data_IF_207617929413
#
_entry.id   IF_207617929413
#
_cell.length_a   1.000
_cell.length_b   1.000
_cell.length_c   1.000
_cell.angle_alpha   90.00
_cell.angle_beta   90.00
_cell.angle_gamma   90.00
#
_symmetry.space_group_name_H-M   'P 1'
#
loop_
_entity.id
_entity.type
_entity.pdbx_description
1 polymer ?
#
# COMPACT_ATOMS: atom_id res chain seq x y z
N UNK A 1 40.47 61.71 26.34
CA UNK A 1 39.39 60.50 26.50
C UNK A 1 38.37 60.05 26.10
N UNK A 2 38.57 59.86 24.86
CA UNK A 2 37.11 59.85 23.60
C UNK A 2 36.77 58.34 23.26
N UNK A 3 36.17 58.31 23.55
CA UNK A 3 35.01 57.02 23.45
C UNK A 3 34.39 57.13 22.13
N UNK A 4 35.01 56.08 20.93
CA UNK A 4 34.54 55.86 19.83
C UNK A 4 33.55 54.77 19.64
N UNK A 5 32.00 55.08 19.71
CA UNK A 5 31.66 53.86 19.22
C UNK A 5 31.31 53.58 17.89
N UNK A 6 31.25 52.41 17.27
CA UNK A 6 31.00 52.02 15.85
C UNK A 6 29.87 51.00 16.25
N UNK A 7 28.90 51.73 15.39
CA UNK A 7 27.76 51.11 14.81
C UNK A 7 28.03 49.97 13.71
N UNK A 8 28.01 48.78 14.14
CA UNK A 8 27.96 48.05 12.75
C UNK A 8 26.50 47.35 12.12
N UNK A 9 25.99 48.24 11.71
CA UNK A 9 24.45 48.01 10.79
C UNK A 9 24.92 47.08 10.26
N UNK A 10 24.44 45.29 10.75
CA UNK A 10 24.04 44.17 10.32
C UNK A 10 22.73 44.20 9.24
N UNK A 11 23.30 44.02 8.06
CA UNK A 11 22.39 43.82 7.42
C UNK A 11 21.98 42.32 7.14
N UNK A 12 21.24 42.13 7.78
CA UNK A 12 20.34 40.35 7.70
C UNK A 12 19.73 40.46 6.06
N UNK A 13 20.78 39.70 5.61
CA UNK A 13 20.59 38.74 4.27
C UNK A 13 19.30 37.32 4.64
N UNK A 14 17.76 37.74 4.50
CA UNK A 14 17.49 36.07 4.87
C UNK A 14 17.30 35.48 3.62
N UNK A 15 17.35 33.96 3.90
CA UNK A 15 17.73 32.98 2.87
C UNK A 15 16.33 32.75 2.55
N UNK A 16 15.48 32.80 1.66
CA UNK A 16 14.41 32.44 1.09
C UNK A 16 14.40 30.80 1.07
N UNK A 17 14.52 30.02 2.01
CA UNK A 17 14.13 28.49 2.06
C UNK A 17 13.25 28.45 1.07
N UNK A 18 13.40 28.12 -0.42
CA UNK A 18 12.02 27.36 -1.22
C UNK A 18 12.06 26.15 -0.27
N UNK A 19 10.81 25.99 0.09
CA UNK A 19 10.37 24.65 0.64
C UNK A 19 10.15 24.30 -0.59
N UNK A 20 10.57 23.28 -1.05
CA UNK A 20 10.63 21.90 -1.78
C UNK A 20 9.18 20.96 -1.42
N UNK A 21 8.07 21.74 -1.19
CA UNK A 21 6.66 20.48 -0.36
C UNK A 21 7.15 19.11 -1.24
N UNK A 22 8.14 18.08 -0.46
CA UNK A 22 8.34 16.93 -1.06
C UNK A 22 6.46 16.23 -0.10
N UNK A 23 5.56 15.40 -0.87
CA UNK A 23 4.64 14.89 -0.48
C UNK A 23 5.31 14.00 0.86
N UNK A 24 5.20 14.23 1.87
CA UNK A 24 5.15 13.17 2.95
C UNK A 24 4.21 12.14 3.33
N UNK A 25 5.10 11.55 2.25
CA UNK A 25 4.33 10.21 2.52
C UNK A 25 3.92 10.52 4.41
N UNK A 26 3.23 9.92 4.97
CA UNK A 26 2.39 9.98 6.19
C UNK A 26 3.49 8.56 6.76
N UNK A 27 4.83 9.18 7.09
CA UNK A 27 5.46 8.23 8.11
C UNK A 27 5.33 7.34 9.25
N UNK A 28 4.00 8.05 9.81
CA UNK A 28 2.99 7.78 10.80
C UNK A 28 2.26 5.92 10.85
N UNK A 29 2.15 5.79 9.04
CA UNK A 29 1.21 4.52 8.79
C UNK A 29 2.25 3.38 9.31
N UNK A 30 2.26 2.26 10.27
CA UNK A 30 2.81 1.60 9.99
C UNK A 30 3.12 0.37 9.02
N UNK A 31 3.68 -0.06 8.22
CA UNK A 31 4.01 -0.85 6.79
C UNK A 31 4.47 -2.47 7.19
N UNK A 32 4.27 -2.60 8.01
CA UNK A 32 5.08 -4.16 8.44
C UNK A 32 4.09 -4.83 10.19
N UNK A 33 4.07 -6.10 9.75
CA UNK A 33 3.70 -6.97 10.57
C UNK A 33 4.50 -7.65 11.20
N UNK A 34 4.58 -8.01 12.08
CA UNK A 34 5.89 -8.89 12.65
C UNK A 34 5.22 -10.50 13.29
N UNK A 35 6.01 -11.64 13.14
CA UNK A 35 5.93 -12.96 13.24
C UNK A 35 7.22 -13.42 13.76
N UNK A 36 6.44 -14.33 14.58
CA UNK A 36 7.39 -15.69 14.81
C UNK A 36 8.01 -16.61 14.00
N UNK A 37 9.07 -17.36 13.81
CA UNK A 37 9.11 -17.91 12.58
C UNK A 37 8.86 -19.72 12.86
N UNK A 38 7.82 -20.07 12.03
CA UNK A 38 7.11 -21.10 11.86
C UNK A 38 5.50 -20.89 11.97
N UNK A 39 4.93 -21.64 12.63
CA UNK A 39 3.22 -21.54 12.70
C UNK A 39 2.62 -20.13 12.24
N UNK A 40 3.30 -19.19 13.50
CA UNK A 40 2.89 -17.81 13.45
C UNK A 40 3.09 -17.25 11.94
N UNK A 41 4.38 -17.41 11.61
CA UNK A 41 4.91 -16.67 10.38
C UNK A 41 3.94 -17.50 9.40
N UNK A 42 3.57 -18.57 8.81
CA UNK A 42 3.07 -19.21 8.53
C UNK A 42 1.62 -18.98 7.64
N UNK A 43 0.77 -18.46 9.21
CA UNK A 43 -0.25 -18.31 9.53
C UNK A 43 -0.43 -16.83 8.34
N UNK A 44 0.23 -16.07 9.54
CA UNK A 44 0.37 -14.42 8.94
C UNK A 44 0.33 -14.34 7.60
N UNK A 45 1.42 -15.29 7.02
CA UNK A 45 1.57 -15.11 5.18
C UNK A 45 0.81 -16.02 4.53
N UNK A 46 0.05 -16.66 5.18
CA UNK A 46 -1.18 -17.34 4.48
C UNK A 46 -2.72 -16.49 4.83
N UNK A 47 -2.67 -15.55 5.49
CA UNK A 47 -3.69 -14.10 5.45
C UNK A 47 -3.02 -13.43 4.39
N UNK A 48 -1.87 -13.02 4.22
CA UNK A 48 -1.40 -12.04 3.64
C UNK A 48 -1.73 -12.46 2.03
N UNK A 49 -1.77 -13.79 1.64
CA UNK A 49 -1.85 -14.41 0.43
C UNK A 49 -3.48 -13.89 0.12
N UNK A 50 -4.40 -14.19 0.77
CA UNK A 50 -5.87 -13.98 0.81
C UNK A 50 -5.92 -12.88 0.87
N UNK A 51 -5.25 -12.00 1.57
CA UNK A 51 -5.82 -10.63 1.73
C UNK A 51 -5.49 -9.58 0.39
N UNK A 52 -4.48 -10.45 -0.53
CA UNK A 52 -3.81 -9.79 -1.31
C UNK A 52 -4.80 -9.82 -2.64
N UNK A 53 -5.20 -11.16 -2.92
CA UNK A 53 -5.92 -11.96 -3.82
C UNK A 53 -7.79 -11.45 -3.59
N UNK A 54 -8.37 -10.70 -2.73
CA UNK A 54 -9.17 -10.09 -1.94
C UNK A 54 -9.45 -8.52 -2.48
N UNK A 55 -8.10 -7.93 -2.10
CA UNK A 55 -7.78 -6.33 -2.36
C UNK A 55 -6.87 -5.78 -3.18
N UNK A 56 -5.79 -6.37 -3.75
CA UNK A 56 -5.27 -6.06 -5.12
C UNK A 56 -6.17 -5.48 -6.03
N UNK A 57 -5.77 -4.60 -6.75
CA UNK A 57 -6.07 -3.75 -8.02
C UNK A 57 -5.46 -5.02 -9.22
N UNK A 58 -4.81 -5.71 -9.18
CA UNK A 58 -4.34 -6.57 -10.30
C UNK A 58 -3.80 -7.78 -9.89
N UNK A 59 -3.87 -8.73 -10.52
CA UNK A 59 -3.79 -10.35 -10.13
C UNK A 59 -2.50 -10.38 -9.73
N UNK A 60 -2.43 -11.63 -9.18
CA UNK A 60 -0.87 -11.86 -8.67
C UNK A 60 -0.25 -12.41 -9.43
N UNK A 61 1.20 -11.94 -9.60
CA UNK A 61 1.76 -12.25 -10.67
C UNK A 61 2.98 -13.41 -9.51
N UNK A 62 3.38 -13.50 -8.60
CA UNK A 62 3.81 -14.27 -8.23
C UNK A 62 4.20 -14.35 -6.78
N UNK A 63 3.92 -15.59 -6.19
CA UNK A 63 4.09 -15.48 -4.81
C UNK A 63 5.27 -16.87 -4.49
N UNK A 64 6.20 -16.58 -3.71
CA UNK A 64 6.73 -17.63 -3.12
C UNK A 64 7.15 -17.32 -1.75
N UNK A 65 7.84 -17.96 -0.88
CA UNK A 65 8.38 -18.09 0.35
C UNK A 65 8.57 -16.99 0.89
N UNK A 66 9.43 -15.86 0.24
CA UNK A 66 9.65 -14.35 0.95
C UNK A 66 9.09 -13.23 0.38
N UNK A 67 8.15 -13.15 -1.25
CA UNK A 67 7.29 -12.59 -1.68
C UNK A 67 6.59 -12.94 -2.31
N UNK A 68 5.38 -11.82 -2.66
CA UNK A 68 4.10 -11.67 -3.39
C UNK A 68 3.97 -10.70 -3.99
N UNK A 69 4.07 -10.50 -4.99
CA UNK A 69 3.58 -9.48 -5.87
C UNK A 69 2.66 -9.69 -6.88
N UNK A 70 2.06 -8.67 -7.44
CA UNK A 70 0.95 -8.35 -8.18
C UNK A 70 1.79 -7.48 -9.62
N UNK A 71 0.98 -8.23 -10.27
CA UNK A 71 1.21 -6.89 -12.02
C UNK A 71 0.89 -5.74 -11.65
N UNK A 72 1.39 -5.34 -12.79
CA UNK A 72 0.77 -3.13 -12.43
C UNK A 72 2.15 -2.60 -11.01
N UNK A 73 1.95 -0.77 -10.88
CA UNK A 73 0.49 -0.44 -11.94
C UNK A 73 0.66 0.05 -13.10
N UNK A 74 -0.18 -0.19 -14.02
CA UNK A 74 -0.10 0.30 -15.54
C UNK A 74 -0.85 1.40 -15.44
N UNK A 75 -0.25 2.34 -16.61
CA UNK A 75 -0.83 3.39 -17.06
C UNK A 75 -1.13 4.49 -16.33
N UNK A 76 -2.33 4.67 -16.51
CA UNK A 76 -3.31 6.15 -15.61
C UNK A 76 -4.40 5.22 -15.04
N UNK A 77 -4.03 4.01 -14.46
CA UNK A 77 -5.36 2.67 -13.30
C UNK A 77 -5.25 3.81 -12.63
N UNK A 78 -6.15 3.76 -11.68
CA UNK A 78 -6.37 3.95 -10.51
C UNK A 78 -6.36 2.60 -9.22
N UNK A 79 -5.87 1.29 -9.87
CA UNK A 79 -5.75 0.30 -9.75
C UNK A 79 -4.37 0.10 -8.46
N UNK A 80 -4.31 0.19 -7.55
CA UNK A 80 -2.64 -0.45 -6.78
C UNK A 80 -2.21 -1.65 -7.07
N UNK A 81 -1.29 -1.57 -7.14
CA UNK A 81 -0.20 -2.79 -7.69
C UNK A 81 0.41 -2.96 -5.51
N UNK A 82 1.09 -4.35 -5.47
CA UNK A 82 0.98 -4.71 -3.95
C UNK A 82 2.03 -5.53 -3.98
N UNK A 83 3.21 -5.56 -2.94
CA UNK A 83 4.13 -6.21 -2.83
C UNK A 83 3.90 -6.26 -1.48
N UNK A 84 4.09 -7.84 -1.36
CA UNK A 84 4.83 -8.13 -0.08
C UNK A 84 6.01 -8.46 0.34
N UNK A 85 6.75 -8.13 1.42
CA UNK A 85 8.40 -8.99 1.52
C UNK A 85 8.37 -9.34 2.95
N UNK A 86 8.73 -10.75 3.06
CA UNK A 86 8.75 -11.16 4.24
C UNK A 86 10.30 -11.23 4.43
N UNK A 87 11.02 -10.04 5.92
CA UNK A 87 12.77 -10.08 5.56
C UNK A 87 12.44 -10.59 7.05
N UNK A 88 13.01 -11.91 7.32
CA UNK A 88 13.72 -12.79 9.11
C UNK A 88 14.90 -11.02 9.53
N UNK A 89 14.20 -11.20 11.03
CA UNK A 89 14.82 -10.56 11.76
C UNK A 89 15.79 -11.87 12.68
N UNK A 90 17.01 -10.58 13.48
CA UNK A 90 18.06 -10.99 14.07
C UNK A 90 17.46 -12.25 14.82
N UNK A 91 16.30 -12.33 15.58
CA UNK A 91 15.65 -12.54 17.21
C UNK A 91 15.45 -14.03 17.04
N UNK A 92 14.83 -14.59 15.44
CA UNK A 92 13.89 -15.86 15.38
C UNK A 92 12.66 -15.31 14.83
N UNK A 93 12.41 -14.39 14.43
CA UNK A 93 11.31 -13.75 13.92
C UNK A 93 11.37 -13.14 12.40
N UNK A 94 10.22 -12.56 12.17
CA UNK A 94 10.36 -11.79 10.83
C UNK A 94 9.27 -10.71 10.30
N UNK A 95 9.62 -9.62 10.00
CA UNK A 95 8.45 -9.15 9.72
C UNK A 95 7.73 -8.80 7.70
N UNK A 96 6.76 -8.67 7.76
CA UNK A 96 6.14 -9.11 6.91
C UNK A 96 5.71 -7.39 6.30
N UNK A 97 6.47 -6.66 5.71
CA UNK A 97 6.14 -5.46 4.87
C UNK A 97 5.54 -5.36 3.72
N UNK A 98 4.29 -4.10 3.75
CA UNK A 98 3.76 -4.18 2.48
C UNK A 98 4.16 -3.13 1.74
N UNK A 99 4.01 -3.26 0.89
CA UNK A 99 4.46 -1.96 -0.19
C UNK A 99 2.86 -1.98 -1.58
N UNK A 100 3.01 -0.83 -1.16
CA UNK A 100 1.16 -0.37 -2.03
C UNK A 100 1.90 0.56 -2.95
N UNK A 101 1.60 0.54 -4.27
CA UNK A 101 1.69 1.63 -5.37
C UNK A 101 0.95 1.80 -6.53
N UNK A 102 0.96 2.67 -7.10
CA UNK A 102 -0.03 3.69 -7.58
C UNK A 102 0.26 4.07 -9.33
N UNK A 103 -0.27 3.97 -10.12
CA UNK A 103 0.28 4.72 -11.48
C UNK A 103 -0.24 6.22 -11.64
N UNK A 104 -1.53 6.71 -10.92
CA UNK A 104 -2.25 7.20 -10.98
C UNK A 104 -1.72 8.60 -10.05
N UNK A 105 -1.17 9.85 -9.99
CA UNK A 105 -0.94 10.91 -9.93
C UNK A 105 -1.90 12.20 -8.63
N UNK A 106 -3.07 11.84 -9.03
CA UNK A 106 -4.01 12.42 -8.29
C UNK A 106 -4.92 11.73 -7.12
N UNK A 107 -5.30 10.51 -8.00
CA UNK A 107 -5.99 9.30 -6.79
C UNK A 107 -6.00 7.93 -6.93
N UNK A 108 -5.60 7.64 -5.69
CA UNK A 108 -5.62 5.69 -6.41
C UNK A 108 -6.95 5.20 -5.22
N UNK A 109 -7.40 4.27 -5.62
CA UNK A 109 -8.67 3.64 -5.54
C UNK A 109 -8.80 2.12 -5.33
N UNK A 110 -8.59 1.51 -3.94
CA UNK A 110 -8.70 2.46 -2.44
C UNK A 110 -6.88 2.78 -2.32
N UNK A 111 -7.39 4.03 -1.14
CA UNK A 111 -5.76 5.16 -1.13
C UNK A 111 -4.99 4.00 -0.14
N UNK A 112 -3.76 4.33 -0.67
CA UNK A 112 -2.52 3.89 -0.23
C UNK A 112 -2.71 3.44 1.20
N UNK A 113 -2.93 4.65 2.06
CA UNK A 113 -2.91 4.41 3.46
C UNK A 113 -4.06 3.53 3.71
N UNK A 114 -5.60 3.21 3.31
CA UNK A 114 -6.51 2.89 3.68
C UNK A 114 -5.95 1.07 3.31
N UNK A 115 -5.54 1.01 2.50
CA UNK A 115 -5.11 -0.20 1.94
C UNK A 115 -3.73 -1.18 2.74
N UNK A 116 -2.90 0.03 3.90
CA UNK A 116 -1.81 -0.50 4.46
C UNK A 116 -2.56 -1.02 6.10
N UNK A 117 -3.72 -0.25 6.56
CA UNK A 117 -4.30 -0.52 7.78
C UNK A 117 -4.72 -1.25 7.36
N UNK A 118 -6.04 -2.03 6.59
CA UNK A 118 -6.33 -2.91 6.18
C UNK A 118 -5.74 -4.21 6.29
N UNK A 119 -4.77 -4.08 5.75
CA UNK A 119 -3.91 -5.15 5.75
C UNK A 119 -3.00 -5.50 6.90
N UNK A 120 -2.56 -4.51 8.12
CA UNK A 120 -2.19 -4.14 8.71
C UNK A 120 -3.36 -4.90 9.78
N UNK A 121 -4.37 -4.87 10.17
CA UNK A 121 -5.08 -5.33 11.15
C UNK A 121 -5.98 -6.96 10.52
N UNK A 122 -5.80 -6.92 9.21
CA UNK A 122 -6.49 -8.50 9.02
C UNK A 122 -5.01 -9.52 9.62
N UNK A 123 -4.02 -9.12 8.36
CA UNK A 123 -2.77 -10.28 9.05
C UNK A 123 -2.25 -10.08 10.44
N UNK A 124 -1.95 -9.06 11.04
CA UNK A 124 -1.85 -9.63 12.40
C UNK A 124 -2.93 -10.35 13.37
N UNK A 125 -4.35 -10.19 12.93
CA UNK A 125 -5.72 -11.06 13.36
C UNK A 125 -6.27 -10.18 14.38
N UNK A 126 -5.93 -8.70 14.50
CA UNK A 126 -6.94 -7.50 15.11
C UNK A 126 -8.39 -7.72 14.26
N UNK A 127 -8.05 -7.83 13.38
CA UNK A 127 -9.76 -8.00 12.17
C UNK A 127 -9.31 -9.96 11.69
N UNK A 128 -10.74 -10.18 11.82
CA UNK A 128 -11.18 -11.46 11.42
C UNK A 128 -12.03 -11.02 10.01
N UNK A 129 -12.10 -9.92 9.54
CA UNK A 129 -13.50 -9.34 8.54
C UNK A 129 -12.24 -8.86 7.59
N UNK A 130 -12.41 -9.52 6.14
CA UNK A 130 -12.20 -9.24 5.00
C UNK A 130 -12.79 -8.31 4.72
N UNK A 131 -12.74 -7.15 4.87
CA UNK A 131 -13.94 -5.78 4.39
C UNK A 131 -13.19 -5.71 2.38
N UNK A 132 -13.64 -6.10 1.80
CA UNK A 132 -13.43 -6.00 0.62
C UNK A 132 -13.24 -4.48 0.43
N UNK A 133 -11.83 -3.64 0.79
CA UNK A 133 -11.97 -2.31 -0.11
C UNK A 133 -12.27 -1.77 -1.49
N UNK A 134 -12.36 -2.93 -2.25
CA UNK A 134 -13.45 -2.69 -3.57
C UNK A 134 -14.58 -2.22 -3.27
N UNK A 135 -14.93 -1.43 -4.13
CA UNK A 135 -16.78 -1.71 -4.61
C UNK A 135 -17.00 -2.73 -5.58
N UNK A 136 -18.46 -3.11 -4.88
CA UNK A 136 -18.59 -4.06 -6.06
C UNK A 136 -18.40 -3.68 -7.15
N UNK A 137 -17.76 -4.25 -8.11
CA UNK A 137 -17.38 -4.27 -9.47
C UNK A 137 -19.20 -3.82 -10.12
N UNK A 138 -19.62 -2.66 -10.88
CA UNK A 138 -20.28 -2.32 -11.47
C UNK A 138 -20.78 -3.81 -12.58
N UNK A 139 -21.54 -5.09 -11.96
CA UNK A 139 -21.83 -6.12 -12.54
C UNK A 139 -22.18 -5.75 -13.93
N UNK A 140 -21.03 -6.11 -15.11
CA UNK A 140 -21.46 -5.99 -16.34
C UNK A 140 -22.63 -6.01 -16.24
N UNK A 141 -23.55 -5.04 -16.92
CA UNK A 141 -25.03 -5.30 -17.31
C UNK A 141 -25.09 -6.14 -18.21
N UNK A 142 -26.05 -7.46 -18.55
CA UNK A 142 -26.36 -8.00 -19.43
C UNK A 142 -26.12 -7.69 -20.65
N UNK A 143 -25.34 -7.72 -21.48
CA UNK A 143 -25.74 -6.85 -22.57
C UNK A 143 -27.19 -7.26 -23.38
N UNK A 144 -27.97 -6.13 -23.72
CA UNK A 144 -29.18 -6.78 -24.45
C UNK A 144 -28.93 -6.92 -26.08
N UNK A 145 -28.81 -8.69 -26.03
CA UNK A 145 -28.88 -9.19 -26.94
C UNK A 145 -28.28 -10.37 -27.37
N UNK A 146 -27.11 -10.71 -26.30
CA UNK A 146 -26.54 -12.05 -26.89
C UNK A 146 -27.46 -12.97 -26.03
N UNK A 147 -28.35 -14.22 -26.37
CA UNK A 147 -29.47 -14.44 -25.47
C UNK A 147 -28.32 -15.64 -25.04
N UNK A 148 -28.81 -16.06 -23.80
CA UNK A 148 -28.26 -17.18 -22.85
C UNK A 148 -27.65 -18.26 -23.24
N UNK A 149 -26.82 -18.51 -22.96
CA UNK A 149 -25.83 -19.49 -23.86
C UNK A 149 -26.29 -20.96 -23.29
N UNK A 150 -27.15 -21.07 -22.39
CA UNK A 150 -27.98 -22.19 -21.98
C UNK A 150 -28.93 -22.87 -22.79
N UNK A 151 -29.30 -22.27 -23.97
CA UNK A 151 -30.74 -22.33 -24.82
C UNK A 151 -30.02 -23.99 -26.44
N UNK A 152 -28.80 -24.37 -25.70
CA UNK A 152 -28.42 -24.95 -27.54
C UNK A 152 -28.30 -26.35 -26.94
N UNK A 153 -28.69 -27.07 -25.60
CA UNK A 153 -28.35 -28.11 -25.50
C UNK A 153 -29.87 -29.09 -24.72
N UNK A 154 -30.52 -29.04 -25.71
CA UNK A 154 -32.05 -29.83 -26.02
C UNK A 154 -32.09 -30.17 -27.13
#
# INVERSE_FOLDING_TARGET
MTKRSLLFLSFGILPMLAACGSAVEDERTPTSVACRLGPDCDRKWARAVFWVQQNAGYKIEKVDPARIQTFGPYGKSEGTAITIQKVPTGDGGAQLFINVSCANIVTCYPSVAAQKISFLEYVSGASNLVVPIRPPFPQAHPIPGLGDPLVLLR
#
